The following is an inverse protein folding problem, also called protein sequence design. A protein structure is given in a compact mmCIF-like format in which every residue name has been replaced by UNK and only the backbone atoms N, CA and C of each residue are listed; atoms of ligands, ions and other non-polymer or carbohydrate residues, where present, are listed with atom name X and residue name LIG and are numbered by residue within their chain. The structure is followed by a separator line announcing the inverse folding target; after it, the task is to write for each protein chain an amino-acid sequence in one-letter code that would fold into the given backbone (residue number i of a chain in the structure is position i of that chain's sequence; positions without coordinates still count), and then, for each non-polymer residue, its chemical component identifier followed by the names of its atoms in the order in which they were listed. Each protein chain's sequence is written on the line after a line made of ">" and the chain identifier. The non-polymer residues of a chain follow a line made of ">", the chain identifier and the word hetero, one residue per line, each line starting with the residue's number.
data_IF_755708909005
#
_entry.id   IF_755708909005
#
_cell.length_a   1.000
_cell.length_b   1.000
_cell.length_c   1.000
_cell.angle_alpha   90.00
_cell.angle_beta   90.00
_cell.angle_gamma   90.00
#
_symmetry.space_group_name_H-M   'P 1'
#
loop_
_entity.id
_entity.type
_entity.pdbx_description
1 polymer ?
#
# COMPACT_ATOMS: atom_id res chain seq x y z
N UNK A 1 17.42 4.03 -9.65
CA UNK A 1 15.88 4.40 -9.11
C UNK A 1 15.12 2.97 -8.71
N UNK A 2 15.42 2.94 -7.72
CA UNK A 2 13.94 1.71 -7.39
C UNK A 2 12.95 1.66 -7.96
N UNK A 3 12.39 0.67 -8.20
CA UNK A 3 10.53 0.69 -8.89
C UNK A 3 10.22 -0.44 -8.51
N UNK A 4 9.01 -0.61 -8.32
CA UNK A 4 8.25 -1.47 -8.06
C UNK A 4 8.13 -2.61 -9.03
N UNK A 5 8.43 -3.52 -9.04
CA UNK A 5 8.31 -5.16 -9.70
C UNK A 5 7.94 -6.41 -9.68
N UNK A 6 7.58 -7.24 -10.74
CA UNK A 6 6.66 -8.43 -10.43
C UNK A 6 7.36 -9.44 -9.35
N UNK A 7 8.21 -9.23 -9.10
CA UNK A 7 8.97 -10.09 -7.87
C UNK A 7 8.65 -9.61 -6.61
N UNK A 8 8.81 -8.75 -6.66
CA UNK A 8 8.19 -8.17 -5.45
C UNK A 8 6.46 -8.11 -4.87
N UNK A 9 5.72 -8.29 -6.45
CA UNK A 9 4.13 -8.50 -5.97
C UNK A 9 4.44 -10.28 -5.58
N UNK A 10 5.31 -10.82 -6.16
CA UNK A 10 5.06 -12.60 -6.15
C UNK A 10 5.77 -12.88 -4.72
N UNK A 11 6.78 -12.27 -3.73
CA UNK A 11 7.25 -12.53 -3.31
C UNK A 11 6.01 -12.04 -1.64
N UNK A 12 4.93 -10.77 -1.86
CA UNK A 12 3.93 -10.85 -1.23
C UNK A 12 3.14 -11.87 -1.01
N UNK A 13 2.41 -12.29 -2.41
CA UNK A 13 1.83 -13.68 -2.62
C UNK A 13 2.54 -14.76 -2.01
N UNK A 14 3.77 -14.67 -2.13
CA UNK A 14 4.87 -15.98 -1.18
C UNK A 14 4.49 -16.35 -0.11
N UNK A 15 4.91 -14.88 0.33
CA UNK A 15 4.49 -14.73 1.97
C UNK A 15 3.27 -14.88 2.56
N UNK A 16 1.92 -14.70 1.97
CA UNK A 16 1.03 -14.75 2.61
C UNK A 16 0.51 -16.23 1.92
N UNK A 17 1.19 -17.48 1.16
CA UNK A 17 0.70 -18.77 0.68
C UNK A 17 1.38 -19.20 1.66
N UNK A 18 2.71 -19.03 2.24
CA UNK A 18 3.65 -19.49 3.29
C UNK A 18 3.08 -19.45 4.52
N UNK A 19 2.14 -18.01 5.07
CA UNK A 19 1.42 -18.03 6.33
C UNK A 19 0.18 -18.89 6.37
N UNK A 20 -0.49 -19.43 5.03
CA UNK A 20 -1.51 -20.33 5.16
C UNK A 20 -1.12 -21.70 5.36
N UNK A 21 0.02 -21.89 5.20
CA UNK A 21 0.94 -23.58 5.07
C UNK A 21 1.80 -23.87 6.62
N UNK A 22 1.91 -22.42 7.08
CA UNK A 22 2.56 -22.79 8.17
C UNK A 22 4.66 -22.87 8.45
N UNK A 23 4.89 -22.84 6.91
CA UNK A 23 5.97 -22.32 6.21
C UNK A 23 6.70 -20.95 6.43
N UNK A 24 7.95 -20.85 6.42
CA UNK A 24 8.63 -20.05 6.00
C UNK A 24 8.60 -19.14 4.86
N UNK A 25 8.53 -18.22 4.07
CA UNK A 25 8.54 -17.33 2.57
C UNK A 25 9.68 -17.82 2.32
N UNK A 26 9.70 -18.27 0.78
CA UNK A 26 11.25 -18.19 0.11
C UNK A 26 11.72 -16.89 -0.16
N UNK A 27 13.13 -16.85 0.29
CA UNK A 27 13.89 -15.38 0.01
C UNK A 27 13.68 -14.77 -1.55
N UNK A 28 13.35 -13.29 -1.09
CA UNK A 28 13.13 -12.68 -1.80
C UNK A 28 14.43 -12.69 -3.48
N UNK A 29 13.62 -12.72 -4.60
CA UNK A 29 14.32 -12.22 -6.00
C UNK A 29 14.77 -10.92 -6.32
N UNK A 30 14.82 -9.82 -5.36
CA UNK A 30 15.31 -8.62 -5.50
C UNK A 30 15.84 -8.19 -4.59
N UNK A 31 16.51 -7.16 -4.84
CA UNK A 31 17.66 -6.45 -4.08
C UNK A 31 17.08 -5.43 -2.84
N UNK A 32 17.74 -5.74 -2.09
CA UNK A 32 17.49 -4.67 -0.55
C UNK A 32 17.58 -3.24 -1.12
N UNK A 33 16.82 -2.36 0.02
CA UNK A 33 16.70 -0.89 0.12
C UNK A 33 15.83 -0.31 0.66
N UNK A 34 15.44 0.95 1.22
CA UNK A 34 15.18 1.29 2.23
C UNK A 34 14.31 2.39 1.50
N UNK A 35 12.45 2.41 1.62
CA UNK A 35 11.62 2.80 0.84
C UNK A 35 10.14 2.70 1.59
N UNK A 36 9.41 3.86 1.76
CA UNK A 36 8.13 3.90 1.90
C UNK A 36 7.30 2.92 0.99
N UNK A 37 6.62 2.33 1.46
CA UNK A 37 5.93 0.99 0.39
C UNK A 37 4.80 0.88 0.73
N UNK A 38 3.50 0.60 -0.14
CA UNK A 38 2.38 0.23 0.48
C UNK A 38 1.99 -0.85 -0.53
N UNK A 39 1.26 -2.20 -0.20
CA UNK A 39 0.95 -3.66 -0.09
C UNK A 39 -0.66 -3.57 -0.77
N UNK A 40 -1.27 -3.64 -1.91
CA UNK A 40 -2.80 -3.49 -1.78
C UNK A 40 -3.28 -5.05 -2.45
N UNK A 41 -4.32 -5.65 -1.86
CA UNK A 41 -5.02 -6.46 -2.50
C UNK A 41 -6.68 -5.98 -3.42
N UNK A 42 -6.30 -6.89 -3.91
CA UNK A 42 -7.59 -6.60 -4.46
C UNK A 42 -8.44 -8.25 -5.47
N UNK A 43 -9.68 -8.42 -5.17
CA UNK A 43 -10.35 -9.74 -5.48
C UNK A 43 -11.01 -9.31 -7.06
N UNK A 44 -10.67 -10.35 -8.10
CA UNK A 44 -11.15 -10.38 -9.01
C UNK A 44 -12.59 -10.63 -8.61
N UNK A 45 -13.68 -10.55 -9.41
CA UNK A 45 -15.04 -10.49 -9.34
C UNK A 45 -15.56 -11.06 -10.66
N UNK A 46 -16.49 -12.02 -10.51
CA UNK A 46 -16.78 -12.45 -11.86
C UNK A 46 -17.55 -11.33 -12.64
N UNK A 47 -17.00 -10.87 -14.01
CA UNK A 47 -17.65 -10.00 -14.59
C UNK A 47 -17.62 -8.04 -14.54
N UNK A 48 -16.83 -8.30 -13.39
CA UNK A 48 -16.51 -6.67 -12.87
C UNK A 48 -14.93 -6.88 -13.07
N UNK A 49 -15.09 -4.83 -12.11
CA UNK A 49 -13.43 -4.59 -11.80
C UNK A 49 -13.18 -5.39 -10.36
N UNK A 50 -11.68 -5.44 -10.23
CA UNK A 50 -11.12 -6.10 -9.50
C UNK A 50 -11.63 -5.09 -7.89
N UNK A 51 -12.15 -5.58 -6.78
CA UNK A 51 -12.53 -5.28 -5.88
C UNK A 51 -11.30 -5.21 -4.74
N UNK A 52 -11.03 -3.86 -4.18
CA UNK A 52 -9.77 -3.49 -2.76
C UNK A 52 -10.41 -4.58 -2.01
N UNK A 53 -9.42 -5.73 -1.36
CA UNK A 53 -9.41 -6.56 -0.63
C UNK A 53 -8.96 -6.17 0.72
N UNK A 54 -7.73 -5.06 0.92
CA UNK A 54 -6.86 -4.81 1.98
C UNK A 54 -5.85 -3.96 1.33
N UNK A 55 -5.35 -2.74 2.31
CA UNK A 55 -4.57 -1.81 1.44
C UNK A 55 -3.90 -0.85 2.56
N UNK A 56 -2.57 -1.69 3.11
CA UNK A 56 -1.93 -0.90 4.64
C UNK A 56 -0.19 -1.27 3.77
N UNK A 57 0.13 0.23 4.24
CA UNK A 57 1.82 0.63 3.88
C UNK A 57 1.84 1.80 4.66
N UNK A 58 3.39 2.29 4.31
CA UNK A 58 4.19 3.36 5.51
C UNK A 58 4.66 4.51 4.44
N UNK A 59 4.87 5.62 4.68
CA UNK A 59 5.05 6.77 4.20
C UNK A 59 6.91 6.70 5.01
N UNK A 60 7.01 6.30 5.95
CA UNK A 60 8.09 6.04 6.09
C UNK A 60 9.31 5.09 5.61
N UNK A 61 10.18 5.26 5.29
CA UNK A 61 11.71 4.39 4.87
C UNK A 61 11.70 2.73 6.23
N UNK A 62 11.25 1.84 4.65
CA UNK A 62 11.10 0.90 5.63
C UNK A 62 12.12 -0.02 4.52
N UNK A 63 13.02 -1.48 5.01
CA UNK A 63 13.94 -2.01 4.32
C UNK A 63 12.48 -3.05 3.23
N UNK A 64 12.72 -3.06 2.00
CA UNK A 64 11.79 -3.51 0.93
C UNK A 64 11.48 -5.39 1.34
N UNK A 65 12.20 -5.86 2.06
CA UNK A 65 12.25 -7.19 1.72
C UNK A 65 11.51 -7.75 3.09
N UNK A 66 11.46 -6.90 4.75
CA UNK A 66 10.74 -6.96 5.90
C UNK A 66 9.31 -6.22 5.51
N UNK A 67 9.96 -5.05 4.95
CA UNK A 67 8.59 -4.50 4.98
C UNK A 67 7.47 -4.56 3.78
N UNK A 68 7.54 -5.50 2.74
CA UNK A 68 6.52 -6.00 2.16
C UNK A 68 6.40 -7.22 2.67
N UNK A 69 7.32 -8.28 3.51
CA UNK A 69 6.65 -9.43 4.03
C UNK A 69 5.21 -9.09 5.29
N UNK A 70 5.75 -7.55 6.32
CA UNK A 70 4.77 -7.35 6.97
C UNK A 70 3.58 -6.49 6.47
N UNK A 71 4.10 -5.82 5.55
CA UNK A 71 2.83 -4.99 4.97
C UNK A 71 1.87 -6.05 4.31
N UNK A 72 2.21 -7.12 3.29
CA UNK A 72 1.66 -7.89 2.37
C UNK A 72 0.41 -8.46 4.13
N UNK A 73 1.05 -9.12 4.87
CA UNK A 73 0.25 -9.95 5.75
C UNK A 73 -1.01 -9.15 6.96
N UNK A 74 -0.20 -7.77 6.95
CA UNK A 74 -0.71 -6.76 8.09
C UNK A 74 -2.09 -6.15 6.61
N UNK A 75 -1.94 -5.75 5.45
CA UNK A 75 -2.82 -5.55 4.55
C UNK A 75 -3.87 -6.67 4.19
N UNK A 76 -3.29 -8.00 4.35
CA UNK A 76 -4.15 -8.95 3.79
C UNK A 76 -5.14 -9.46 5.19
N UNK A 77 -4.28 -9.59 6.13
CA UNK A 77 -5.32 -10.19 7.61
C UNK A 77 -5.87 -9.14 8.67
N UNK A 78 -4.95 -8.03 8.90
CA UNK A 78 -5.31 -7.16 9.41
C UNK A 78 -5.70 -5.60 9.27
N UNK A 79 -6.02 -5.83 8.43
CA UNK A 79 -7.08 -4.60 7.45
C UNK A 79 -8.33 -4.82 8.01
N UNK A 80 -8.72 -3.96 9.58
CA UNK A 80 -10.10 -3.85 10.08
C UNK A 80 -10.83 -3.24 8.97
N UNK A 81 -10.76 -2.53 7.93
CA UNK A 81 -11.90 -2.35 7.13
C UNK A 81 -12.47 -3.44 6.44
N UNK A 82 -11.96 -4.72 6.25
CA UNK A 82 -12.45 -6.12 5.73
C UNK A 82 -11.50 -7.35 6.62
N UNK A 83 -12.87 -8.18 6.14
CA UNK A 83 -12.54 -9.39 7.03
C UNK A 83 -11.10 -10.36 6.55
N UNK A 84 -10.34 -11.07 7.44
CA UNK A 84 -9.23 -11.92 6.90
C UNK A 84 -8.89 -12.14 5.98
N UNK A 85 -8.51 -12.21 4.93
CA UNK A 85 -8.40 -13.12 3.53
C UNK A 85 -8.66 -14.41 4.14
N UNK A 86 -9.08 -14.81 3.48
CA UNK A 86 -9.24 -16.88 3.08
C UNK A 86 -8.32 -16.92 2.34
N UNK A 87 -7.39 -18.53 2.49
CA UNK A 87 -6.76 -19.23 1.70
C UNK A 87 -7.67 -19.84 0.46
N UNK A 88 -8.78 -20.06 0.48
CA UNK A 88 -9.79 -20.13 -0.85
C UNK A 88 -9.41 -19.18 -1.84
N UNK A 89 -9.47 -18.12 -0.99
CA UNK A 89 -9.73 -16.65 -2.15
C UNK A 89 -8.03 -16.39 -2.77
N UNK A 90 -7.52 -16.99 -2.53
CA UNK A 90 -5.90 -17.07 -3.17
C UNK A 90 -5.75 -16.96 -4.40
N UNK A 91 -6.10 -17.59 -5.37
CA UNK A 91 -6.33 -17.84 -7.38
C UNK A 91 -7.20 -16.61 -7.49
N UNK A 92 -8.14 -15.76 -6.83
CA UNK A 92 -8.93 -14.87 -6.98
C UNK A 92 -8.34 -13.82 -6.88
N UNK A 93 -6.84 -13.57 -6.17
CA UNK A 93 -6.79 -12.09 -5.95
C UNK A 93 -5.20 -11.17 -7.26
N UNK A 94 -5.40 -10.23 -6.60
CA UNK A 94 -4.57 -9.60 -7.16
C UNK A 94 -3.90 -8.67 -6.17
N UNK A 95 -2.10 -9.06 -6.68
CA UNK A 95 -1.68 -8.16 -5.26
C UNK A 95 -0.32 -6.70 -6.47
N UNK A 96 -1.15 -5.60 -6.03
CA UNK A 96 -0.18 -4.23 -6.35
C UNK A 96 0.53 -4.08 -5.05
N UNK A 97 1.88 -3.53 -5.59
CA UNK A 97 3.08 -3.16 -4.78
C UNK A 97 3.49 -1.65 -5.31
N UNK A 98 3.46 -0.93 -4.09
CA UNK A 98 3.47 0.32 -4.90
C UNK A 98 4.96 1.04 -3.41
N UNK A 99 6.08 1.38 -4.55
CA UNK A 99 7.29 1.93 -3.65
C UNK A 99 7.11 3.52 -3.84
N UNK A 100 7.24 4.33 -2.82
CA UNK A 100 7.23 5.81 -2.72
C UNK A 100 8.69 6.21 -3.20
N UNK A 101 8.70 7.02 -4.20
CA UNK A 101 10.02 7.84 -4.22
C UNK A 101 10.00 9.15 -4.43
N UNK A 102 11.28 9.91 -4.10
CA UNK A 102 10.83 11.40 -4.50
C UNK A 102 9.52 12.23 -4.45
N UNK A 103 9.26 12.08 -3.23
CA UNK A 103 8.64 13.13 -2.48
C UNK A 103 8.83 14.34 -2.10
N UNK A 104 7.97 15.43 -2.50
CA UNK A 104 9.03 16.87 -2.10
C UNK A 104 7.90 17.32 -1.38
N UNK A 105 8.21 18.04 -0.22
CA UNK A 105 7.06 18.84 0.57
C UNK A 105 6.66 19.98 -0.46
N UNK A 106 5.24 20.06 -0.16
CA UNK A 106 4.41 21.23 -0.86
C UNK A 106 4.67 22.41 -0.20
N UNK A 107 4.59 23.71 -1.47
CA UNK A 107 4.78 24.82 -0.38
C UNK A 107 3.91 25.96 0.19
N UNK A 108 2.32 24.96 -0.46
CA UNK A 108 0.90 25.42 -0.14
C UNK A 108 0.18 24.32 -0.57
N UNK A 109 -1.26 24.34 -0.52
CA UNK A 109 -2.28 23.55 -0.89
C UNK A 109 -2.28 23.33 -2.07
N UNK A 110 -2.03 24.37 -3.18
CA UNK A 110 -2.47 24.49 -4.48
C UNK A 110 -1.46 24.64 -4.81
N UNK A 111 0.09 24.02 -4.66
CA UNK A 111 1.23 23.34 -4.95
C UNK A 111 0.85 22.07 -5.87
N UNK A 112 0.17 21.95 -6.78
CA UNK A 112 -0.12 20.61 -7.63
C UNK A 112 0.51 21.01 -9.30
N UNK A 113 1.37 20.79 -9.75
CA UNK A 113 1.52 20.63 -10.99
C UNK A 113 1.28 19.15 -12.00
N UNK A 114 0.60 19.32 -12.61
CA UNK A 114 0.31 18.42 -14.01
C UNK A 114 0.55 17.22 -13.99
N UNK A 115 0.32 16.13 -15.21
CA UNK A 115 0.07 14.98 -14.64
C UNK A 115 0.53 13.97 -14.23
N UNK A 116 1.39 14.01 -13.17
CA UNK A 116 2.54 12.99 -12.66
C UNK A 116 1.17 11.92 -11.19
N UNK A 117 1.83 11.21 -11.63
CA UNK A 117 0.53 10.59 -10.39
C UNK A 117 1.60 10.57 -8.96
N UNK A 118 1.15 11.47 -8.42
CA UNK A 118 1.79 11.97 -7.36
C UNK A 118 0.93 11.67 -5.67
N UNK A 119 1.65 10.88 -5.01
CA UNK A 119 0.84 10.59 -3.75
C UNK A 119 1.03 11.83 -2.91
N UNK A 120 0.14 12.21 -2.70
CA UNK A 120 0.23 13.20 -1.61
C UNK A 120 0.03 12.79 -0.26
N UNK A 121 0.87 13.44 1.13
CA UNK A 121 0.05 13.24 2.10
C UNK A 121 -0.08 14.51 3.07
N UNK A 122 -1.11 14.52 3.63
CA UNK A 122 -1.64 15.57 4.30
C UNK A 122 -1.58 16.08 5.55
N UNK A 123 -0.31 16.34 6.22
CA UNK A 123 -0.23 16.02 7.95
C UNK A 123 -1.12 17.69 8.39
N UNK A 124 -1.90 17.31 9.28
CA UNK A 124 -2.98 18.31 10.27
C UNK A 124 -2.56 18.13 11.11
N UNK A 125 -1.29 19.58 12.05
CA UNK A 125 -1.06 19.79 13.40
C UNK A 125 -1.95 20.26 13.92
N UNK A 126 -3.16 19.82 15.05
CA UNK A 126 -3.81 20.51 16.12
C UNK A 126 -3.19 20.77 16.97
N UNK A 127 -3.36 21.91 17.08
CA UNK A 127 -2.94 23.29 18.41
C UNK A 127 -3.61 22.65 19.77
N UNK A 128 -2.94 21.38 19.97
CA UNK A 128 -3.49 21.33 21.41
C UNK A 128 -3.00 19.33 21.64
N UNK A 129 -1.82 19.33 21.77
CA UNK A 129 -1.52 17.81 22.01
C UNK A 129 -2.18 16.25 22.08
N UNK A 130 -2.21 15.75 20.71
CA UNK A 130 -1.98 15.23 19.71
C UNK A 130 -1.66 14.88 18.91
N UNK A 131 -0.74 14.46 18.47
CA UNK A 131 -0.26 13.85 17.34
C UNK A 131 -0.97 12.73 16.45
N UNK A 132 -2.18 12.88 15.64
CA UNK A 132 -2.97 11.80 14.80
C UNK A 132 -2.19 12.09 13.04
N UNK A 133 -1.37 11.24 12.81
CA UNK A 133 -1.13 10.79 11.72
C UNK A 133 -2.40 10.56 10.82
N UNK A 134 -2.83 11.59 9.72
CA UNK A 134 -3.91 11.07 9.13
C UNK A 134 -3.61 11.01 7.15
N UNK A 135 -3.09 9.55 6.83
CA UNK A 135 -2.62 9.61 5.34
C UNK A 135 -3.71 9.80 4.48
N UNK A 136 -3.73 10.56 3.92
CA UNK A 136 -5.11 10.57 2.62
C UNK A 136 -4.33 10.30 0.94
N UNK A 137 -4.82 9.17 0.31
CA UNK A 137 -3.98 9.04 -0.81
C UNK A 137 -5.09 9.31 -1.73
N UNK A 138 -5.02 10.83 -2.17
CA UNK A 138 -5.98 11.17 -3.52
C UNK A 138 -5.19 10.80 -4.85
N UNK A 139 -6.31 10.19 -5.52
CA UNK A 139 -6.36 9.71 -6.92
C UNK A 139 -6.84 10.86 -8.29
N UNK A 140 -5.95 11.25 -8.85
CA UNK A 140 -6.21 12.42 -9.69
C UNK A 140 -7.60 12.26 -10.83
N UNK A 141 -8.23 10.85 -10.83
CA UNK A 141 -9.78 10.51 -11.02
C UNK A 141 -10.76 10.63 -10.14
N UNK A 142 -10.88 10.93 -9.07
CA UNK A 142 -12.02 11.21 -8.28
C UNK A 142 -12.19 12.84 -8.11
N UNK A 143 -13.25 12.92 -9.21
CA UNK A 143 -13.91 14.41 -9.13
C UNK A 143 -14.87 13.97 -7.72
N UNK A 144 -14.54 15.20 -6.86
CA UNK A 144 -15.40 15.93 -6.03
C UNK A 144 -15.67 14.64 -4.73
N UNK A 145 -15.74 15.62 -3.53
CA UNK A 145 -16.12 15.64 -2.08
C UNK A 145 -15.00 15.35 -0.89
N UNK A 146 -14.93 15.71 -0.03
CA UNK A 146 -14.91 17.31 0.45
C UNK A 146 -14.16 18.00 1.44
N UNK A 147 -13.48 19.08 2.20
CA UNK A 147 -13.61 19.81 2.65
C UNK A 147 -14.10 19.44 4.29
N UNK A 148 -13.11 19.95 5.16
CA UNK A 148 -13.85 20.40 6.52
C UNK A 148 -13.01 21.42 7.14
N UNK A 149 -13.90 22.21 7.71
CA UNK A 149 -13.45 23.62 7.98
C UNK A 149 -12.35 24.03 9.05
#
# INVERSE_FOLDING_TARGET
>A
MVSANREMAVYCFDTLVAHYNNKEAPPPAFDEGQHPLFVTWKKVVSGGEPRLRGCIGTLEARGLINGFKDYALTSALRDRRFPPIQAKELPSLECTVSILTNYETANNYLDWEGPKLRAVNVTFELSMHFQVNVAATSYPKCKRQFMIS
#
